data_IF_667525557688
#
_entry.id   IF_667525557688
#
_cell.length_a   1.000
_cell.length_b   1.000
_cell.length_c   1.000
_cell.angle_alpha   90.00
_cell.angle_beta   90.00
_cell.angle_gamma   90.00
#
_symmetry.space_group_name_H-M   'P 1'
#
loop_
_entity.id
_entity.type
_entity.pdbx_description
1 polymer ?
#
# COMPACT_ATOMS: atom_id res chain seq x y z
N UNK A 1 12.03 -12.37 27.99
CA UNK A 1 12.07 -12.53 26.32
C UNK A 1 11.55 -13.81 25.95
N UNK A 2 10.77 -13.89 24.93
CA UNK A 2 9.87 -15.03 24.98
C UNK A 2 10.08 -15.18 23.43
N UNK A 3 10.51 -16.69 22.39
CA UNK A 3 11.00 -16.77 21.54
C UNK A 3 10.39 -16.59 20.38
N UNK A 4 10.55 -15.47 19.81
CA UNK A 4 9.56 -15.19 18.50
C UNK A 4 10.23 -16.08 17.13
N UNK A 5 10.50 -17.55 17.11
CA UNK A 5 10.84 -17.79 16.13
C UNK A 5 9.67 -18.60 15.70
N UNK A 6 8.80 -18.34 13.88
CA UNK A 6 7.73 -18.25 13.97
C UNK A 6 7.06 -19.76 13.25
N UNK A 7 6.76 -20.90 14.10
CA UNK A 7 7.06 -22.67 14.13
C UNK A 7 6.86 -22.90 12.58
N UNK A 8 7.48 -23.83 11.81
CA UNK A 8 7.82 -24.33 10.43
C UNK A 8 6.18 -24.41 9.71
N UNK A 9 5.33 -24.44 10.21
CA UNK A 9 3.69 -24.25 9.55
C UNK A 9 3.21 -22.76 9.39
N UNK A 10 4.08 -21.66 9.87
CA UNK A 10 3.61 -20.36 9.97
C UNK A 10 3.97 -19.98 8.73
N UNK A 11 5.81 -20.22 8.77
CA UNK A 11 6.78 -19.98 7.82
C UNK A 11 5.88 -20.37 6.11
N UNK A 12 5.51 -21.79 6.32
CA UNK A 12 5.02 -22.53 5.09
C UNK A 12 3.51 -21.86 4.79
N UNK A 13 2.96 -21.44 5.94
CA UNK A 13 1.47 -20.67 5.64
C UNK A 13 1.80 -18.97 5.04
N UNK A 14 2.80 -18.47 5.09
CA UNK A 14 3.70 -17.21 4.69
C UNK A 14 4.03 -17.56 3.19
N UNK A 15 5.02 -18.35 2.95
CA UNK A 15 5.42 -18.74 1.93
C UNK A 15 4.45 -18.81 0.72
N UNK A 16 3.41 -19.69 0.91
CA UNK A 16 2.30 -20.22 0.02
C UNK A 16 1.40 -18.69 -0.37
N UNK A 17 1.27 -17.77 1.23
CA UNK A 17 0.46 -16.78 0.99
C UNK A 17 0.80 -16.06 -0.14
N UNK A 18 2.24 -15.50 -0.15
CA UNK A 18 3.19 -15.10 -1.07
C UNK A 18 3.27 -15.40 -2.35
N UNK A 19 3.60 -16.96 -2.53
CA UNK A 19 3.53 -17.25 -3.69
C UNK A 19 2.28 -17.23 -4.64
N UNK A 20 1.07 -17.44 -4.21
CA UNK A 20 -0.26 -17.45 -4.49
C UNK A 20 -0.06 -15.30 -4.90
N UNK A 21 -0.01 -14.62 -4.47
CA UNK A 21 -0.24 -13.30 -4.59
C UNK A 21 1.01 -12.79 -5.93
N UNK A 22 2.08 -13.44 -5.87
CA UNK A 22 3.06 -13.12 -7.02
C UNK A 22 2.56 -13.73 -8.34
N UNK A 23 2.28 -15.36 -8.12
CA UNK A 23 2.06 -15.72 -9.44
C UNK A 23 0.46 -14.61 -10.04
N UNK A 24 -0.36 -14.55 -8.94
CA UNK A 24 -1.73 -13.48 -9.37
C UNK A 24 -1.19 -12.35 -9.97
N UNK A 25 -0.21 -12.00 -9.09
CA UNK A 25 0.02 -10.23 -10.39
C UNK A 25 0.75 -10.77 -11.39
N UNK A 26 1.38 -11.67 -11.72
CA UNK A 26 2.02 -11.67 -12.87
C UNK A 26 1.20 -12.26 -13.79
N UNK A 27 0.22 -13.05 -13.50
CA UNK A 27 -1.05 -13.75 -14.67
C UNK A 27 -1.87 -11.71 -14.75
N UNK A 28 -1.94 -11.60 -13.67
CA UNK A 28 -3.17 -10.29 -14.00
C UNK A 28 -2.02 -9.36 -14.95
N UNK A 29 -0.76 -9.19 -14.67
CA UNK A 29 -0.22 -8.37 -15.94
C UNK A 29 -0.45 -8.71 -17.47
N UNK A 30 0.50 -9.72 -17.37
CA UNK A 30 0.25 -10.61 -18.51
C UNK A 30 -0.74 -10.98 -19.38
N UNK A 31 -2.03 -11.42 -18.71
CA UNK A 31 -3.22 -11.68 -19.27
C UNK A 31 -4.89 -11.10 -19.00
N UNK A 32 -4.30 -9.53 -18.18
CA UNK A 32 -5.54 -8.90 -18.16
C UNK A 32 -6.06 -9.59 -16.40
N UNK A 33 -6.37 -8.64 -15.55
CA UNK A 33 -7.51 -9.56 -14.37
C UNK A 33 -8.43 -9.95 -14.40
N UNK A 34 -9.20 -9.39 -15.53
CA UNK A 34 -10.67 -10.51 -15.70
C UNK A 34 -10.42 -11.14 -16.26
N UNK A 35 -9.73 -11.76 -17.27
CA UNK A 35 -9.47 -13.19 -17.53
C UNK A 35 -8.72 -14.14 -16.90
N UNK A 36 -7.83 -13.59 -15.93
CA UNK A 36 -7.33 -14.34 -14.80
C UNK A 36 -8.41 -14.83 -13.79
N UNK A 37 -8.04 -16.22 -13.70
CA UNK A 37 -9.23 -16.80 -12.72
C UNK A 37 -8.74 -17.56 -11.35
N UNK A 38 -9.29 -17.72 -10.51
CA UNK A 38 -8.24 -18.30 -9.57
C UNK A 38 -7.95 -19.71 -9.97
N UNK A 39 -8.42 -20.63 -10.34
CA UNK A 39 -7.82 -21.28 -10.89
C UNK A 39 -6.99 -21.60 -11.41
N UNK A 40 -6.51 -20.96 -12.69
CA UNK A 40 -5.24 -20.32 -13.29
C UNK A 40 -3.66 -20.38 -12.00
N UNK A 41 -4.37 -19.58 -10.87
CA UNK A 41 -3.35 -19.16 -9.89
C UNK A 41 -2.64 -20.66 -8.69
N UNK A 42 -3.89 -21.10 -8.53
CA UNK A 42 -4.07 -22.33 -7.74
C UNK A 42 -3.36 -23.25 -8.04
N UNK A 43 -3.76 -23.88 -9.61
CA UNK A 43 -3.20 -25.15 -10.35
C UNK A 43 -1.47 -25.34 -10.44
N UNK A 44 -0.75 -24.47 -10.87
CA UNK A 44 0.74 -24.50 -10.86
C UNK A 44 1.38 -24.41 -9.82
N UNK A 45 0.80 -23.76 -8.43
CA UNK A 45 1.30 -23.79 -7.55
C UNK A 45 0.98 -25.49 -6.56
N UNK A 46 0.18 -26.08 -7.29
CA UNK A 46 -0.56 -27.26 -6.49
C UNK A 46 -1.26 -26.87 -5.17
N UNK A 47 -1.90 -26.21 -5.33
CA UNK A 47 -3.13 -25.24 -4.16
C UNK A 47 -4.09 -26.00 -4.75
N UNK A 48 -5.32 -26.22 -3.95
CA UNK A 48 -6.45 -26.20 -3.49
C UNK A 48 -7.63 -24.85 -3.25
N UNK A 49 -8.28 -24.88 -4.95
CA UNK A 49 -9.08 -23.82 -4.17
C UNK A 49 -9.63 -23.61 -2.87
N UNK A 50 -9.87 -24.33 -2.07
CA UNK A 50 -10.17 -24.01 -0.66
C UNK A 50 -9.36 -23.41 0.23
N UNK A 51 -7.95 -23.73 -0.27
CA UNK A 51 -6.92 -23.44 0.58
C UNK A 51 -6.71 -21.71 -0.05
N UNK A 52 -7.20 -21.62 -0.96
CA UNK A 52 -6.62 -20.10 -1.45
C UNK A 52 -7.40 -19.33 -0.57
N UNK A 53 -9.21 -19.45 -0.46
CA UNK A 53 -9.63 -18.79 0.38
C UNK A 53 -9.57 -19.12 2.16
N UNK A 54 -8.80 -19.63 1.75
CA UNK A 54 -8.24 -19.85 3.48
C UNK A 54 -7.21 -18.32 3.60
N UNK A 55 -6.63 -17.88 2.58
CA UNK A 55 -5.70 -16.54 2.25
C UNK A 55 -6.21 -15.63 1.68
N UNK A 56 -6.87 -15.53 0.98
CA UNK A 56 -7.70 -14.49 -0.13
C UNK A 56 -9.46 -14.11 -0.02
N UNK A 57 -10.04 -13.61 0.37
CA UNK A 57 -11.65 -13.51 0.20
C UNK A 57 -11.78 -13.32 -0.92
N UNK A 58 -10.97 -12.82 -1.42
CA UNK A 58 -11.58 -12.54 -3.00
C UNK A 58 -10.07 -12.76 -3.97
N UNK A 59 -10.19 -12.43 -5.73
CA UNK A 59 -9.31 -12.56 -6.16
C UNK A 59 -8.37 -10.89 -6.12
N UNK A 60 -8.92 -10.05 -5.98
CA UNK A 60 -8.58 -8.79 -5.99
C UNK A 60 -7.39 -8.66 -4.61
N UNK A 61 -7.94 -9.49 -3.54
CA UNK A 61 -6.69 -9.53 -2.07
C UNK A 61 -5.50 -9.91 -2.47
N UNK A 62 -5.48 -10.80 -4.13
CA UNK A 62 -3.94 -10.71 -4.45
C UNK A 62 -3.02 -9.36 -4.20
N UNK A 63 -3.23 -8.34 -5.14
CA UNK A 63 -2.68 -7.51 -5.58
C UNK A 63 -2.08 -6.64 -4.18
N UNK A 64 -2.74 -6.56 -3.09
CA UNK A 64 -3.10 -5.82 -1.89
C UNK A 64 -2.51 -6.23 -0.82
N UNK A 65 -1.95 -7.58 -0.69
CA UNK A 65 -0.89 -8.19 0.02
C UNK A 65 0.05 -7.33 0.47
N UNK A 66 0.35 -6.99 -0.45
CA UNK A 66 1.95 -5.68 -0.38
C UNK A 66 0.92 -4.47 0.36
N UNK A 67 0.41 -4.12 0.14
CA UNK A 67 -0.42 -2.90 0.52
C UNK A 67 -0.59 -3.17 1.92
N UNK A 68 -1.05 -3.92 2.44
CA UNK A 68 -1.34 -4.85 3.91
C UNK A 68 0.22 -4.29 4.84
N UNK A 69 0.90 -5.20 4.50
CA UNK A 69 2.54 -4.98 4.35
C UNK A 69 2.86 -4.21 4.54
N UNK A 70 2.90 -2.90 3.34
CA UNK A 70 3.65 -1.75 3.65
C UNK A 70 2.88 -0.93 4.30
N UNK A 71 1.58 -1.26 4.93
CA UNK A 71 0.64 -0.03 5.87
C UNK A 71 1.50 -0.16 7.17
N UNK A 72 1.59 -1.67 7.42
CA UNK A 72 2.30 -1.63 9.20
C UNK A 72 3.29 -1.36 9.03
N UNK A 73 4.26 -1.30 7.66
CA UNK A 73 5.99 -0.55 7.56
C UNK A 73 5.42 0.91 7.98
N UNK A 74 4.46 1.28 7.27
CA UNK A 74 4.40 2.71 7.42
C UNK A 74 3.92 3.73 8.60
N UNK A 75 3.38 2.43 9.48
CA UNK A 75 2.06 2.55 10.67
C UNK A 75 3.57 2.82 12.05
N UNK A 76 4.81 1.42 11.79
CA UNK A 76 5.79 1.51 12.63
C UNK A 76 6.81 2.59 12.42
N UNK A 77 6.81 3.03 11.11
CA UNK A 77 8.14 3.96 10.96
C UNK A 77 7.17 5.47 11.20
N UNK A 78 6.03 5.84 10.86
CA UNK A 78 5.86 7.33 11.74
C UNK A 78 5.62 7.18 13.37
N UNK A 79 5.54 5.67 13.55
CA UNK A 79 5.74 6.05 15.42
C UNK A 79 7.06 6.49 15.55
N UNK A 80 8.06 5.94 14.71
CA UNK A 80 9.35 6.14 14.53
C UNK A 80 10.45 7.50 14.38
N UNK A 81 9.60 8.18 13.88
CA UNK A 81 9.64 9.73 13.35
C UNK A 81 10.54 10.62 14.47
N UNK A 82 11.61 10.98 14.22
CA UNK A 82 12.12 11.75 15.18
C UNK A 82 11.19 13.01 15.70
N UNK A 83 11.22 13.57 17.01
CA UNK A 83 10.04 13.91 17.83
C UNK A 83 10.00 15.95 17.11
N UNK A 84 11.19 16.26 17.05
CA UNK A 84 11.51 17.46 16.38
C UNK A 84 10.62 17.66 14.75
N UNK A 85 10.10 16.57 14.62
CA UNK A 85 9.27 17.23 13.18
C UNK A 85 8.02 16.80 13.74
N UNK A 86 7.52 18.27 13.17
CA UNK A 86 5.61 18.56 13.48
C UNK A 86 4.82 17.48 12.84
N UNK A 87 3.69 17.17 13.09
CA UNK A 87 2.76 16.12 12.51
C UNK A 87 2.36 16.26 11.21
N UNK A 88 2.81 16.96 10.26
CA UNK A 88 2.55 16.95 9.14
C UNK A 88 3.70 16.27 8.07
N UNK A 89 4.70 17.21 8.28
CA UNK A 89 5.92 16.65 8.20
C UNK A 89 6.36 14.81 8.09
N UNK A 90 6.14 14.43 9.43
CA UNK A 90 6.33 13.07 9.91
C UNK A 90 5.30 12.22 8.77
N UNK A 91 4.41 12.65 8.55
CA UNK A 91 3.32 11.92 7.94
C UNK A 91 3.84 12.21 6.17
N UNK A 92 4.17 13.18 5.82
CA UNK A 92 4.99 13.46 4.65
C UNK A 92 5.92 12.56 4.48
N UNK A 93 7.17 12.60 4.98
CA UNK A 93 8.35 11.62 5.20
C UNK A 93 7.86 10.54 5.24
N UNK A 94 6.87 9.66 5.95
CA UNK A 94 7.03 8.21 6.22
C UNK A 94 6.40 8.08 4.85
N UNK A 95 5.20 8.85 4.02
CA UNK A 95 4.57 8.25 3.29
C UNK A 95 5.47 8.00 2.18
N UNK A 96 6.89 9.47 1.88
CA UNK A 96 7.86 9.14 1.11
C UNK A 96 8.41 8.21 1.00
N UNK A 97 8.47 7.25 1.74
CA UNK A 97 8.81 6.42 1.80
C UNK A 97 8.72 5.14 1.01
N UNK A 98 7.34 5.01 0.64
CA UNK A 98 6.80 4.66 -0.87
C UNK A 98 7.17 4.58 -1.55
N UNK A 99 7.90 6.29 -2.40
CA UNK A 99 8.79 6.31 -3.55
C UNK A 99 9.67 5.29 -3.71
N UNK A 100 10.48 4.62 -2.84
CA UNK A 100 11.16 3.52 -3.00
C UNK A 100 10.82 2.11 -3.41
N UNK A 101 9.86 1.79 -3.41
CA UNK A 101 9.18 0.75 -4.52
C UNK A 101 9.41 0.97 -6.06
N UNK A 102 8.64 2.39 -6.01
CA UNK A 102 8.32 2.89 -7.62
C UNK A 102 9.80 2.90 -8.15
N UNK A 103 10.80 3.71 -7.52
CA UNK A 103 12.10 3.73 -7.85
C UNK A 103 13.15 2.73 -7.97
N UNK A 104 12.33 1.29 -7.26
CA UNK A 104 13.13 0.10 -7.54
C UNK A 104 12.74 -0.43 -8.75
N UNK A 105 11.72 -0.51 -9.03
CA UNK A 105 11.36 -0.57 -10.48
C UNK A 105 10.12 -0.14 -11.19
N UNK A 106 10.28 1.20 -12.05
CA UNK A 106 9.28 1.96 -12.58
C UNK A 106 8.51 1.53 -13.58
N UNK A 107 9.12 0.50 -14.21
CA UNK A 107 8.11 -0.07 -15.64
C UNK A 107 7.21 -0.59 -14.64
N UNK A 108 7.16 -1.61 -13.88
CA UNK A 108 6.20 -2.44 -13.45
C UNK A 108 5.43 -1.47 -12.31
N UNK A 109 6.11 -0.69 -11.39
CA UNK A 109 4.92 0.23 -10.55
C UNK A 109 4.29 0.95 -11.61
N UNK A 110 4.53 1.48 -12.76
CA UNK A 110 3.54 2.20 -13.57
C UNK A 110 2.71 0.91 -14.40
N UNK A 111 3.01 -0.44 -14.42
CA UNK A 111 1.89 -1.52 -15.13
C UNK A 111 1.17 -1.48 -13.75
N UNK A 112 1.56 -1.63 -12.58
CA UNK A 112 0.57 -2.00 -11.59
C UNK A 112 -0.54 -0.73 -11.30
N UNK A 113 0.06 0.74 -11.09
CA UNK A 113 -0.96 1.86 -11.11
C UNK A 113 -2.02 1.56 -12.66
N UNK A 114 -1.72 1.39 -13.72
CA UNK A 114 -2.66 0.85 -15.19
C UNK A 114 -3.28 0.33 -14.58
N UNK A 115 -2.90 -0.91 -13.98
CA UNK A 115 -3.54 -2.24 -13.63
C UNK A 115 -5.17 -1.94 -12.96
N UNK A 116 -4.44 -1.08 -11.60
CA UNK A 116 -5.62 -0.69 -10.65
C UNK A 116 -6.66 0.23 -10.91
N UNK A 117 -6.04 1.42 -12.12
CA UNK A 117 -7.23 2.55 -12.52
C UNK A 117 -7.98 1.96 -13.94
N UNK A 118 -7.55 1.23 -14.94
CA UNK A 118 -7.81 0.40 -15.79
C UNK A 118 -9.06 -0.92 -14.79
N UNK A 119 -9.41 -0.78 -13.89
CA UNK A 119 -9.87 -2.27 -13.60
C UNK A 119 -11.19 -1.42 -12.00
N UNK A 120 -12.25 -1.77 -12.24
CA UNK A 120 -13.22 -0.78 -11.52
C UNK A 120 -12.82 -1.69 -10.06
N UNK A 121 -12.59 -2.90 -10.40
CA UNK A 121 -12.96 -3.61 -9.05
C UNK A 121 -11.91 -3.55 -8.18
N UNK A 122 -10.43 -3.29 -8.92
CA UNK A 122 -9.14 -2.89 -7.83
C UNK A 122 -8.96 -1.91 -7.45
N UNK A 123 -9.51 -0.92 -8.70
CA UNK A 123 -10.02 0.56 -8.11
C UNK A 123 -10.61 0.98 -6.78
N UNK A 124 -11.86 0.23 -6.81
CA UNK A 124 -13.04 -0.10 -5.44
C UNK A 124 -12.12 -0.63 -4.19
N UNK A 125 -11.63 -1.63 -4.61
CA UNK A 125 -10.74 -2.14 -3.47
C UNK A 125 -9.76 -1.35 -3.12
N UNK A 126 -8.55 -0.96 -3.78
CA UNK A 126 -7.99 0.35 -3.46
C UNK A 126 -8.23 1.51 -2.52
N UNK A 127 -9.58 1.63 -2.64
CA UNK A 127 -10.14 2.50 -2.08
C UNK A 127 -10.74 2.42 -0.53
N UNK A 128 -10.97 1.18 -0.59
CA UNK A 128 -11.29 0.58 0.68
C UNK A 128 -9.91 0.24 1.70
N UNK A 129 -9.05 0.11 0.99
CA UNK A 129 -7.70 -0.49 1.57
C UNK A 129 -6.92 0.51 2.36
N UNK A 130 -7.06 2.21 1.22
CA UNK A 130 -6.26 3.04 1.81
C UNK A 130 -7.17 3.61 2.57
N UNK A 131 -8.18 3.52 2.91
CA UNK A 131 -9.38 3.90 3.93
C UNK A 131 -8.81 3.58 5.47
N UNK A 132 -8.76 2.05 5.14
CA UNK A 132 -7.98 1.49 6.13
C UNK A 132 -6.42 2.10 6.66
N UNK A 133 -5.92 1.89 5.86
CA UNK A 133 -4.36 3.07 6.03
C UNK A 133 -4.50 3.88 6.88
N UNK A 134 -5.84 5.21 6.01
CA UNK A 134 -5.37 6.67 6.98
C UNK A 134 -6.26 6.46 8.11
N UNK A 135 -7.12 5.57 7.95
CA UNK A 135 -7.28 5.29 9.70
C UNK A 135 -6.42 4.75 10.99
N UNK A 136 -5.51 3.91 10.34
CA UNK A 136 -4.06 3.25 10.81
C UNK A 136 -3.38 4.20 11.35
N UNK A 137 -3.11 5.10 9.94
CA UNK A 137 -1.63 6.13 10.61
C UNK A 137 -2.70 6.86 11.22
N UNK A 138 -3.46 7.62 11.22
CA UNK A 138 -4.31 8.99 12.19
C UNK A 138 -4.15 8.51 13.41
N UNK A 139 -4.43 6.92 13.99
CA UNK A 139 -3.99 6.49 15.55
C UNK A 139 -2.64 6.52 15.36
N UNK A 140 -1.73 5.94 14.70
CA UNK A 140 -0.35 6.03 14.59
C UNK A 140 0.37 7.62 15.08
N UNK A 141 -0.26 8.63 14.24
CA UNK A 141 -0.04 10.05 14.54
C UNK A 141 -0.61 10.84 16.07
N UNK A 142 -2.14 10.37 16.09
CA UNK A 142 -2.19 10.43 17.85
C UNK A 142 -1.49 9.92 18.96
N UNK A 143 -0.80 9.02 18.58
CA UNK A 143 0.22 7.70 20.01
C UNK A 143 1.38 8.73 19.72
N UNK A 144 1.48 9.39 18.70
CA UNK A 144 3.06 9.84 18.28
C UNK A 144 3.13 11.04 19.36
N UNK A 145 1.36 11.48 19.14
CA UNK A 145 1.50 13.52 19.55
C UNK A 145 0.65 13.72 20.72
N UNK A 146 1.10 12.28 21.84
CA UNK A 146 0.12 12.21 22.95
C UNK A 146 0.58 14.10 23.99
N UNK A 147 1.61 14.29 23.56
CA UNK A 147 2.41 14.98 25.03
C UNK A 147 1.70 16.28 24.29
N UNK A 148 1.66 16.82 22.99
CA UNK A 148 1.24 17.93 22.38
C UNK A 148 -0.89 17.66 22.43
N UNK A 149 -1.15 16.87 22.92
CA UNK A 149 -2.35 16.24 22.94
C UNK A 149 -2.99 16.58 21.44
N UNK A 150 -2.60 16.20 20.43
CA UNK A 150 -3.13 16.49 18.92
C UNK A 150 -4.48 15.36 18.88
N UNK A 151 -5.57 15.95 18.69
CA UNK A 151 -6.79 15.55 18.54
C UNK A 151 -7.32 14.73 17.55
N UNK A 152 -7.94 13.35 17.48
CA UNK A 152 -8.17 12.74 16.23
C UNK A 152 -8.51 13.44 15.31
N UNK A 153 -9.33 14.29 15.22
CA UNK A 153 -9.67 15.08 13.54
C UNK A 153 -9.09 15.98 12.69
N UNK A 154 -7.46 16.28 13.91
CA UNK A 154 -6.77 16.83 12.99
C UNK A 154 -5.73 15.76 12.66
N UNK A 155 -5.35 14.48 13.45
CA UNK A 155 -5.06 13.62 13.08
C UNK A 155 -5.34 13.27 11.62
N UNK A 156 -6.66 12.88 11.20
CA UNK A 156 -7.16 12.43 9.78
C UNK A 156 -6.97 13.85 9.17
N UNK A 157 -7.33 14.94 9.07
CA UNK A 157 -7.17 16.00 8.64
C UNK A 157 -5.76 15.51 8.12
N UNK A 158 -4.55 15.87 8.78
CA UNK A 158 -3.53 15.97 8.28
C UNK A 158 -2.94 14.36 7.16
N UNK A 159 -3.59 13.44 7.89
CA UNK A 159 -3.10 12.08 7.07
C UNK A 159 -3.85 12.06 5.89
N UNK A 160 -4.88 12.58 5.67
CA UNK A 160 -6.49 12.61 4.91
C UNK A 160 -5.51 13.29 3.39
N UNK A 161 -4.67 14.49 4.04
CA UNK A 161 -4.64 15.21 2.93
C UNK A 161 -3.15 14.89 2.64
N UNK A 162 -2.15 15.08 2.91
CA UNK A 162 -0.91 13.77 2.57
C UNK A 162 -1.44 12.88 1.20
N UNK A 163 -2.26 12.08 2.07
CA UNK A 163 -3.22 10.42 1.04
C UNK A 163 -3.46 11.36 -0.20
N UNK A 164 -4.00 12.25 0.34
CA UNK A 164 -5.10 13.00 -0.99
C UNK A 164 -3.79 13.28 -1.78
N UNK A 165 -2.68 14.66 -1.60
CA UNK A 165 -1.45 14.51 -2.45
C UNK A 165 -1.18 13.40 -3.04
N UNK A 166 -0.64 12.34 -2.24
CA UNK A 166 -0.12 11.32 -2.98
C UNK A 166 -0.87 10.50 -4.17
N UNK A 167 -2.43 10.85 -3.73
CA UNK A 167 -2.89 9.97 -4.68
C UNK A 167 -3.00 11.18 -6.51
N UNK A 168 -3.18 12.77 -6.13
CA UNK A 168 -3.46 13.34 -7.04
C UNK A 168 -1.89 13.26 -8.14
N UNK A 169 -0.76 12.89 -7.35
CA UNK A 169 0.65 12.98 -8.03
C UNK A 169 0.47 11.46 -8.24
N UNK A 170 0.02 10.63 -7.95
CA UNK A 170 -0.19 9.46 -9.10
C UNK A 170 -0.58 9.61 -9.99
N UNK A 171 -2.29 9.89 -9.58
CA UNK A 171 -3.15 10.57 -10.93
C UNK A 171 -2.44 10.78 -12.54
N UNK A 172 -1.66 12.28 -11.91
CA UNK A 172 -0.81 13.40 -12.74
C UNK A 172 0.60 12.23 -13.49
N UNK A 173 0.98 11.33 -12.50
CA UNK A 173 2.34 10.82 -13.12
C UNK A 173 1.97 9.84 -14.26
N UNK A 174 0.62 9.10 -13.95
CA UNK A 174 -0.31 8.08 -14.65
C UNK A 174 -1.03 8.85 -16.30
N UNK A 175 -1.57 10.06 -16.10
CA UNK A 175 -2.18 10.63 -17.19
C UNK A 175 -0.59 11.33 -17.85
N UNK A 176 0.58 11.47 -17.67
CA UNK A 176 2.12 11.75 -17.98
C UNK A 176 2.20 10.81 -18.88
N UNK A 177 1.65 9.22 -18.47
CA UNK A 177 2.31 8.02 -19.16
C UNK A 177 3.67 7.28 -18.52
N UNK A 178 3.92 7.57 -17.35
CA UNK A 178 5.21 7.49 -16.57
C UNK A 178 5.93 8.29 -17.10
N UNK A 179 6.12 9.66 -17.94
CA UNK A 179 7.47 9.74 -18.11
C UNK A 179 7.99 10.81 -17.00
N UNK A 180 7.46 11.39 -16.75
CA UNK A 180 7.94 12.55 -15.53
C UNK A 180 8.76 11.59 -14.39
N UNK A 181 9.65 11.88 -13.52
CA UNK A 181 10.18 11.48 -12.34
C UNK A 181 8.85 11.54 -10.82
N UNK A 182 8.61 10.46 -10.79
CA UNK A 182 6.92 10.35 -9.81
C UNK A 182 7.69 11.24 -8.55
N UNK A 183 8.63 11.17 -8.34
CA UNK A 183 9.68 11.64 -6.76
C UNK A 183 9.38 13.34 -6.93
N UNK A 184 10.12 13.63 -7.84
CA UNK A 184 9.48 15.15 -7.93
C UNK A 184 8.01 15.80 -8.24
N UNK A 185 7.30 14.67 -8.66
CA UNK A 185 5.50 14.82 -8.49
C UNK A 185 5.43 14.83 -7.62
N UNK A 186 5.30 13.92 -6.53
CA UNK A 186 5.45 13.95 -5.00
C UNK A 186 5.70 14.74 -4.06
N UNK A 187 7.16 15.21 -4.20
CA UNK A 187 7.51 16.16 -3.37
C UNK A 187 6.80 18.12 -3.63
N UNK A 188 6.33 17.77 -4.80
CA UNK A 188 5.33 19.34 -4.98
C UNK A 188 4.31 18.98 -4.96
N UNK A 189 3.70 17.94 -4.73
CA UNK A 189 1.99 17.39 -4.40
C UNK A 189 2.24 18.06 -2.68
N UNK A 190 3.48 17.36 -2.31
CA UNK A 190 3.38 17.19 -0.63
C UNK A 190 3.51 18.88 -0.27
N UNK A 191 4.51 19.77 -1.03
CA UNK A 191 4.34 21.34 -0.83
C UNK A 191 3.35 22.06 -0.88
N UNK A 192 2.65 21.37 -1.74
CA UNK A 192 0.98 22.30 -1.76
C UNK A 192 -0.09 21.92 -1.12
N UNK A 193 0.26 20.84 0.10
CA UNK A 193 -0.56 20.62 1.19
C UNK A 193 -0.29 21.60 2.52
N UNK A 194 1.16 22.47 2.32
CA UNK A 194 1.47 23.02 3.52
C UNK A 194 0.87 24.58 3.21
N UNK A 195 0.32 24.60 1.67
CA UNK A 195 0.24 26.16 1.17
C UNK A 195 -1.37 26.23 1.76
N UNK A 196 -2.65 24.94 2.14
CA UNK A 196 -3.56 25.02 2.59
C UNK A 196 -4.17 25.22 3.98
#
# INVERSE_FOLDING_TARGET
>A
MANKNPGLRERHKESTRRELSNLGLELFLKQGFTHTTIEHIVEPLGVARRTFFRYFKTKEDLIFLWHDEKTHELVDELRGRPDHEGPLDAVRETLATTLLRYDANPDMAFALVRLLKETPALLAKGCEKRMDREVSLAAALVERESETGLSMLKARIIVGAVTSAWTAALDEWYADGGRQNLRSIVARAFSLVGEL
#
